data_IF_166540645888
#
_entry.id   IF_166540645888
#
_cell.length_a   1.000
_cell.length_b   1.000
_cell.length_c   1.000
_cell.angle_alpha   90.00
_cell.angle_beta   90.00
_cell.angle_gamma   90.00
#
_symmetry.space_group_name_H-M   'P 1'
#
loop_
_entity.id
_entity.type
_entity.pdbx_description
1 polymer ?
#
# COMPACT_ATOMS: atom_id res chain seq x y z
N UNK A 1 -8.07 -56.49 -8.61
CA UNK A 1 -6.75 -55.58 -9.29
C UNK A 1 -7.81 -54.58 -9.74
N UNK A 2 -8.79 -54.45 -10.42
CA UNK A 2 -9.54 -53.06 -10.81
C UNK A 2 -9.92 -52.43 -9.92
N UNK A 3 -10.00 -52.51 -8.23
CA UNK A 3 -9.77 -51.97 -7.40
C UNK A 3 -8.87 -50.70 -7.15
N UNK A 4 -7.81 -51.48 -7.31
CA UNK A 4 -6.63 -50.59 -6.74
C UNK A 4 -6.12 -49.79 -8.00
N UNK A 5 -6.26 -49.91 -9.20
CA UNK A 5 -6.45 -49.30 -10.09
C UNK A 5 -7.02 -47.80 -10.12
N UNK A 6 -8.45 -47.80 -9.30
CA UNK A 6 -9.10 -47.12 -9.74
C UNK A 6 -9.01 -45.75 -7.79
N UNK A 7 -8.46 -46.78 -7.28
CA UNK A 7 -7.86 -45.53 -6.26
C UNK A 7 -6.49 -45.00 -6.23
N UNK A 8 -5.78 -45.27 -7.07
CA UNK A 8 -4.35 -45.06 -7.49
C UNK A 8 -4.72 -44.02 -8.39
N UNK A 9 -5.91 -43.84 -9.38
CA UNK A 9 -6.30 -42.65 -10.07
C UNK A 9 -6.67 -41.84 -9.29
N UNK A 10 -7.94 -41.96 -8.09
CA UNK A 10 -8.17 -41.33 -7.49
C UNK A 10 -7.43 -40.54 -6.86
N UNK A 11 -6.69 -40.98 -6.40
CA UNK A 11 -5.45 -40.06 -5.57
C UNK A 11 -4.64 -39.08 -6.30
N UNK A 12 -4.07 -39.42 -7.60
CA UNK A 12 -3.78 -38.45 -8.56
C UNK A 12 -4.51 -37.54 -8.98
N UNK A 13 -5.32 -37.41 -9.38
CA UNK A 13 -6.43 -36.30 -9.24
C UNK A 13 -6.52 -35.17 -8.21
N UNK A 14 -6.81 -36.02 -6.85
CA UNK A 14 -6.47 -35.09 -6.01
C UNK A 14 -5.24 -34.27 -5.58
N UNK A 15 -4.08 -34.36 -6.34
CA UNK A 15 -3.24 -34.13 -5.91
C UNK A 15 -3.08 -32.57 -6.61
N UNK A 16 -3.38 -32.53 -7.83
CA UNK A 16 -3.71 -31.33 -9.21
C UNK A 16 -4.51 -30.29 -8.09
N UNK A 17 -4.89 -30.21 -6.86
CA UNK A 17 -5.65 -29.21 -6.97
C UNK A 17 -5.14 -28.13 -5.57
N UNK A 18 -3.88 -28.09 -5.97
CA UNK A 18 -3.00 -27.41 -5.34
C UNK A 18 -3.19 -25.62 -6.00
N UNK A 19 -4.38 -25.02 -4.85
CA UNK A 19 -4.38 -23.74 -5.35
C UNK A 19 -3.28 -22.65 -5.51
N UNK A 20 -2.76 -21.87 -6.81
CA UNK A 20 -1.80 -21.44 -7.00
C UNK A 20 -2.34 -20.17 -6.38
N UNK A 21 -2.23 -19.69 -5.08
CA UNK A 21 -1.78 -18.27 -4.62
C UNK A 21 -1.43 -17.51 -5.92
N UNK A 22 -2.20 -16.51 -6.20
CA UNK A 22 -1.51 -15.18 -6.85
C UNK A 22 -0.72 -14.44 -5.60
N UNK A 23 0.76 -14.20 -5.96
CA UNK A 23 1.43 -13.12 -5.13
C UNK A 23 0.62 -11.71 -5.69
N UNK A 24 0.65 -10.99 -4.07
CA UNK A 24 0.26 -10.03 -4.11
C UNK A 24 1.21 -8.69 -5.53
N UNK A 25 0.13 -8.17 -5.93
CA UNK A 25 0.51 -7.26 -7.41
C UNK A 25 -0.53 -7.00 -8.05
N UNK A 26 0.18 -6.64 -9.21
CA UNK A 26 -0.62 -5.87 -10.83
C UNK A 26 -1.45 -7.13 -11.46
N UNK A 27 -2.82 -6.60 -11.69
CA UNK A 27 -3.49 -7.92 -12.45
C UNK A 27 -4.75 -8.61 -11.81
N UNK A 28 -4.79 -7.72 -11.31
CA UNK A 28 -6.22 -8.52 -9.77
C UNK A 28 -7.53 -7.30 -10.36
N UNK A 29 -8.42 -7.14 -9.52
CA UNK A 29 -9.76 -6.65 -9.86
C UNK A 29 -10.07 -5.71 -8.94
N UNK A 30 -9.33 -5.73 -7.24
CA UNK A 30 -8.80 -4.80 -6.60
C UNK A 30 -8.46 -3.38 -6.65
N UNK A 31 -8.81 -2.80 -5.63
CA UNK A 31 -8.22 -1.33 -5.45
C UNK A 31 -7.96 -1.06 -4.11
N UNK A 32 -6.69 -0.42 -3.96
CA UNK A 32 -6.68 0.23 -2.63
C UNK A 32 -6.90 2.07 -2.54
N UNK A 33 -7.37 2.87 -1.79
CA UNK A 33 -7.40 4.15 -2.23
C UNK A 33 -7.29 4.72 -0.87
N UNK A 34 -7.07 6.28 -0.55
CA UNK A 34 -6.78 7.14 0.24
C UNK A 34 -6.53 8.64 -0.06
N UNK A 35 -6.13 9.38 1.07
CA UNK A 35 -6.04 10.96 0.68
C UNK A 35 -4.59 11.22 1.50
N UNK A 36 -3.93 12.15 0.34
CA UNK A 36 -2.78 12.90 1.29
C UNK A 36 -3.66 14.06 2.13
N UNK A 37 -2.94 14.20 3.41
CA UNK A 37 -3.99 15.84 4.20
C UNK A 37 -2.23 15.68 4.53
N UNK A 38 -2.02 17.26 4.21
CA UNK A 38 -0.58 17.86 4.82
C UNK A 38 -1.41 19.31 6.13
N UNK A 39 -0.11 18.84 6.62
CA UNK A 39 0.02 19.79 7.68
C UNK A 39 1.49 20.95 7.43
N UNK A 40 1.15 22.06 7.03
CA UNK A 40 2.22 22.90 7.04
C UNK A 40 2.70 23.70 7.92
N UNK A 41 4.04 23.56 8.07
CA UNK A 41 4.44 24.28 9.39
C UNK A 41 5.67 25.25 8.91
N UNK A 42 5.87 25.95 9.63
CA UNK A 42 7.11 26.72 9.75
C UNK A 42 8.45 26.47 10.06
N UNK A 43 9.17 27.00 9.42
CA UNK A 43 10.73 26.27 9.67
C UNK A 43 11.20 25.63 10.78
N UNK A 44 11.01 26.03 11.57
CA UNK A 44 11.03 25.97 13.30
C UNK A 44 10.35 24.33 13.32
N UNK A 45 9.16 24.47 12.60
CA UNK A 45 8.09 23.69 13.10
C UNK A 45 7.12 24.08 14.66
N UNK A 46 7.14 25.01 14.92
CA UNK A 46 6.31 25.93 16.12
C UNK A 46 4.78 26.85 15.82
N UNK A 47 4.81 26.55 14.85
CA UNK A 47 3.57 27.15 13.69
C UNK A 47 2.80 26.82 13.31
N UNK A 48 1.83 25.87 13.15
CA UNK A 48 0.85 25.59 11.74
C UNK A 48 0.56 26.76 10.93
N UNK A 49 1.18 26.53 9.87
CA UNK A 49 0.53 27.56 9.01
C UNK A 49 -0.70 27.62 7.88
N UNK A 50 -0.94 25.96 7.63
CA UNK A 50 -2.05 25.74 6.90
C UNK A 50 -2.34 24.81 6.87
N UNK A 51 -3.71 24.05 6.62
CA UNK A 51 -3.68 22.19 6.49
C UNK A 51 -4.42 22.53 4.78
N UNK A 52 -4.07 21.24 4.48
CA UNK A 52 -5.07 20.87 3.03
C UNK A 52 -4.87 19.65 2.53
N UNK A 53 -5.93 19.15 1.51
CA UNK A 53 -5.27 17.89 0.99
C UNK A 53 -4.45 18.33 0.03
N UNK A 54 -3.04 17.36 0.05
CA UNK A 54 -1.99 17.92 -0.70
C UNK A 54 -2.24 17.31 -2.13
N UNK A 55 -2.02 18.14 -3.20
CA UNK A 55 -1.69 17.40 -4.57
C UNK A 55 -0.20 17.19 -5.09
N UNK A 56 -0.44 16.63 -6.08
CA UNK A 56 0.67 16.14 -6.75
C UNK A 56 2.02 15.77 -5.87
N UNK A 57 1.87 15.37 -4.71
CA UNK A 57 2.42 14.14 -3.63
C UNK A 57 2.37 12.98 -3.98
N UNK A 58 3.90 12.40 -4.25
CA UNK A 58 4.23 11.00 -4.46
C UNK A 58 3.69 10.21 -3.28
N UNK A 59 2.87 8.64 -3.71
CA UNK A 59 2.67 7.80 -2.78
C UNK A 59 3.17 6.42 -3.29
N UNK A 60 3.67 5.81 -2.71
CA UNK A 60 4.29 4.23 -3.46
C UNK A 60 3.15 3.48 -3.12
N UNK A 61 3.51 2.39 -3.17
CA UNK A 61 2.50 0.56 -3.21
C UNK A 61 4.23 -0.27 -2.93
N UNK A 62 4.10 -0.79 -1.56
CA UNK A 62 5.12 -2.17 -1.89
C UNK A 62 4.30 -3.32 -1.99
N UNK A 63 4.43 -4.66 -2.65
CA UNK A 63 4.05 -5.70 -2.75
C UNK A 63 4.08 -7.30 -1.92
N UNK A 64 3.38 -6.98 -0.99
CA UNK A 64 3.81 -8.11 0.10
C UNK A 64 5.13 -7.67 0.84
N UNK A 65 5.94 -8.76 0.83
CA UNK A 65 7.11 -8.94 1.87
C UNK A 65 8.51 -8.00 1.08
N UNK A 66 8.19 -7.36 -0.28
CA UNK A 66 8.96 -6.62 -1.37
C UNK A 66 9.64 -6.04 -0.62
N UNK A 67 10.86 -5.40 -1.11
CA UNK A 67 11.50 -4.45 -0.23
C UNK A 67 11.71 -3.49 -1.14
N UNK A 68 11.60 -3.11 -2.42
CA UNK A 68 10.95 -2.10 -3.24
C UNK A 68 9.69 -2.03 -3.73
N UNK A 69 9.58 -0.33 -3.45
CA UNK A 69 7.94 -0.05 -4.35
C UNK A 69 7.82 -1.04 -5.74
N UNK A 70 6.35 -1.19 -5.76
CA UNK A 70 6.36 -1.94 -6.95
C UNK A 70 5.28 -0.38 -8.14
N UNK A 71 5.22 -0.21 -7.51
CA UNK A 71 4.18 1.35 -8.16
C UNK A 71 4.50 2.45 -7.37
N UNK A 72 4.19 3.78 -8.23
CA UNK A 72 4.22 4.95 -7.79
C UNK A 72 3.47 6.01 -8.07
N UNK A 73 2.29 6.69 -7.50
CA UNK A 73 1.24 7.76 -8.14
C UNK A 73 1.55 9.21 -7.36
N UNK A 74 0.84 9.91 -8.47
CA UNK A 74 0.68 11.17 -7.53
C UNK A 74 -0.68 11.34 -6.87
N UNK A 75 -0.66 12.17 -5.78
CA UNK A 75 -2.21 11.92 -5.12
C UNK A 75 -2.91 13.40 -6.05
N UNK A 76 -4.11 13.43 -6.41
CA UNK A 76 -5.16 14.13 -7.16
C UNK A 76 -4.91 15.56 -7.07
N UNK A 77 -5.86 16.78 -7.56
CA UNK A 77 -6.41 17.67 -6.88
C UNK A 77 -6.42 17.96 -5.24
N UNK A 78 -7.40 17.04 -5.29
CA UNK A 78 -7.73 16.85 -3.74
C UNK A 78 -7.49 15.88 -2.50
N UNK A 79 -5.99 15.82 -2.99
CA UNK A 79 -5.12 14.87 -2.11
C UNK A 79 -5.27 13.28 -2.81
N UNK A 80 -6.57 12.90 -3.54
CA UNK A 80 -7.00 11.87 -3.58
C UNK A 80 -5.86 10.80 -4.20
N UNK A 81 -5.66 9.64 -3.77
CA UNK A 81 -4.93 8.58 -4.35
C UNK A 81 -5.45 7.06 -4.25
N UNK A 82 -5.10 6.10 -5.84
CA UNK A 82 -5.68 5.29 -5.99
C UNK A 82 -5.43 4.06 -7.05
N UNK A 83 -4.70 2.87 -5.96
CA UNK A 83 -3.95 1.93 -6.98
C UNK A 83 -4.70 0.93 -7.71
N UNK A 84 -4.83 0.50 -8.42
CA UNK A 84 -5.89 -0.27 -8.89
C UNK A 84 -4.97 -1.24 -9.40
N UNK A 85 -6.34 -2.64 -9.85
CA UNK A 85 -6.17 -3.98 -10.93
C UNK A 85 -5.01 -4.61 -10.11
N UNK A 86 -5.22 -4.75 -8.20
CA UNK A 86 -4.74 -5.30 -7.90
C UNK A 86 -4.82 -6.48 -7.04
N UNK A 87 -3.75 -7.72 -7.14
CA UNK A 87 -4.30 -8.92 -6.37
C UNK A 87 -4.82 -8.69 -4.97
N UNK A 88 -5.27 -10.16 -4.69
CA UNK A 88 -5.11 -10.56 -3.29
C UNK A 88 -4.16 -10.45 -2.29
N UNK A 89 -3.67 -10.54 -1.21
CA UNK A 89 -2.86 -10.12 -0.59
C UNK A 89 -2.43 -8.64 0.02
N UNK A 90 -1.14 -8.92 0.85
CA UNK A 90 -0.62 -7.74 1.81
C UNK A 90 -0.29 -6.73 1.19
N UNK A 91 -0.25 -5.49 1.30
CA UNK A 91 -0.20 -4.58 0.81
C UNK A 91 0.77 -3.10 1.99
N UNK A 92 1.75 -2.49 1.25
CA UNK A 92 2.21 -1.46 2.44
C UNK A 92 2.23 -0.37 1.41
N UNK A 93 1.65 0.78 1.89
CA UNK A 93 1.51 2.30 1.30
C UNK A 93 2.09 3.22 1.97
N UNK A 94 2.79 3.99 1.25
CA UNK A 94 3.72 4.74 2.13
C UNK A 94 3.84 6.25 1.17
N UNK A 95 4.21 7.30 2.35
CA UNK A 95 4.65 8.89 1.36
C UNK A 95 5.64 9.33 2.52
N UNK A 96 6.34 10.04 1.84
CA UNK A 96 7.25 10.91 2.94
C UNK A 96 6.43 12.02 3.23
N UNK A 97 7.06 12.27 4.91
CA UNK A 97 6.83 13.20 5.44
C UNK A 97 8.02 14.08 6.11
N UNK A 98 8.15 15.19 6.43
CA UNK A 98 9.31 15.91 7.01
C UNK A 98 8.89 15.27 8.79
N UNK A 99 10.31 14.68 9.54
CA UNK A 99 10.12 14.22 10.91
C UNK A 99 10.51 15.43 11.25
N UNK A 100 9.17 16.02 12.27
CA UNK A 100 9.18 17.09 12.81
C UNK A 100 10.39 17.17 14.41
N UNK A 101 10.43 15.58 14.84
CA UNK A 101 11.42 15.81 15.63
C UNK A 101 13.18 15.48 15.16
N UNK A 102 13.30 15.36 14.41
CA UNK A 102 14.82 15.29 13.39
C UNK A 102 14.85 17.01 13.18
N UNK A 103 13.77 17.58 12.87
CA UNK A 103 14.14 19.15 12.53
C UNK A 103 14.31 20.10 13.72
N UNK A 104 13.83 19.74 14.97
CA UNK A 104 13.78 20.26 16.52
C UNK A 104 15.51 20.19 16.69
N UNK A 105 15.82 19.15 16.24
CA UNK A 105 17.25 18.46 16.51
C UNK A 105 18.55 18.40 15.78
N UNK A 106 18.10 19.23 14.53
CA UNK A 106 18.93 19.87 13.64
C UNK A 106 19.39 19.09 12.86
N UNK A 107 19.13 17.84 12.40
CA UNK A 107 19.19 17.16 11.67
C UNK A 107 18.85 17.40 10.39
N UNK A 108 19.71 17.20 9.40
CA UNK A 108 19.74 17.45 7.96
C UNK A 108 19.14 16.17 7.41
N UNK A 109 18.03 16.86 6.27
CA UNK A 109 16.82 16.05 5.24
C UNK A 109 16.57 15.13 6.18
N UNK A 110 15.08 15.55 7.18
CA UNK A 110 14.26 14.78 8.66
C UNK A 110 13.25 14.24 7.62
N UNK A 111 13.87 12.98 6.49
CA UNK A 111 12.25 12.88 6.02
C UNK A 111 11.76 11.16 6.68
N UNK A 112 10.85 11.33 7.02
CA UNK A 112 10.57 10.21 7.54
C UNK A 112 9.01 9.74 6.71
N UNK A 113 8.99 8.18 6.78
CA UNK A 113 8.02 7.44 6.08
C UNK A 113 6.65 7.02 6.77
N UNK A 114 5.36 8.00 6.50
CA UNK A 114 3.93 7.48 6.77
C UNK A 114 3.65 6.69 5.88
N UNK A 115 3.57 5.18 6.64
CA UNK A 115 3.21 4.05 6.75
C UNK A 115 1.75 3.66 6.77
N UNK A 116 0.60 2.90 6.15
CA UNK A 116 0.04 2.19 5.98
C UNK A 116 -0.11 0.57 5.76
N UNK A 117 -0.30 -0.29 6.54
CA UNK A 117 -0.62 -1.74 6.00
C UNK A 117 -1.91 -1.84 5.78
N UNK A 118 -2.18 -2.72 4.92
CA UNK A 118 -3.68 -3.27 4.34
C UNK A 118 -3.74 -4.74 3.53
N UNK A 119 -4.85 -5.39 3.78
CA UNK A 119 -4.98 -6.76 3.48
C UNK A 119 -5.84 -6.44 1.87
N UNK A 120 -5.95 -7.00 0.92
CA UNK A 120 -6.79 -7.22 0.12
C UNK A 120 -6.97 -8.92 0.51
N UNK A 121 -8.44 -8.97 0.47
CA UNK A 121 -9.06 -10.59 0.76
C UNK A 121 -10.08 -10.97 0.59
N UNK A 122 -10.51 -9.92 -0.95
CA UNK A 122 -11.71 -10.08 -1.89
C UNK A 122 -11.09 -10.15 -3.00
N UNK A 123 -11.36 -10.52 -4.29
CA UNK A 123 -11.34 -10.25 -5.20
C UNK A 123 -11.26 -8.89 -6.11
N UNK A 124 -12.73 -8.14 -5.78
CA UNK A 124 -13.04 -7.15 -5.93
C UNK A 124 -13.02 -5.99 -4.81
N UNK A 125 -12.35 -6.17 -3.80
CA UNK A 125 -12.14 -5.35 -2.14
C UNK A 125 -11.60 -3.74 -3.30
N UNK A 126 -12.63 -3.12 -2.45
CA UNK A 126 -12.22 -1.53 -2.26
C UNK A 126 -11.85 -0.94 -1.01
N UNK A 127 -9.95 -0.98 -0.92
CA UNK A 127 -9.83 -0.79 0.41
C UNK A 127 -9.25 0.57 0.61
N UNK A 128 -9.77 1.18 1.77
CA UNK A 128 -9.88 2.64 2.05
C UNK A 128 -8.59 2.59 3.69
N UNK A 129 -7.23 3.41 3.15
CA UNK A 129 -6.37 3.48 3.95
C UNK A 129 -6.78 5.16 4.73
N UNK A 130 -7.05 5.95 4.13
CA UNK A 130 -8.18 6.85 5.16
C UNK A 130 -7.01 7.77 5.02
N UNK A 131 -7.11 8.91 5.68
CA UNK A 131 -5.97 10.40 5.35
C UNK A 131 -4.13 9.83 5.89
N UNK A 132 -3.79 10.38 4.68
CA UNK A 132 -2.18 9.92 5.43
C UNK A 132 -1.60 11.36 5.63
N UNK A 133 -1.67 11.66 7.09
CA UNK A 133 -0.96 12.76 7.38
C UNK A 133 0.06 12.99 7.55
N UNK A 134 0.84 14.22 6.66
CA UNK A 134 2.36 14.30 6.53
C UNK A 134 2.32 15.79 6.56
N UNK A 135 3.74 16.02 7.42
CA UNK A 135 3.94 17.43 7.49
C UNK A 135 4.86 17.91 6.29
N UNK A 136 4.61 19.06 6.11
CA UNK A 136 5.56 19.90 5.22
C UNK A 136 6.22 21.35 5.66
#
# INVERSE_FOLDING_TARGET
MKNKIFCTLFLLITAFAVSCKKEPGIGGDASIRGKVFVKHYNTQFSNLIAEYYGPDIYVYIIYGNNISYGQRIKSSYDGGFEFKYLYEGDYKIYTYSIDSAAVVTGHVKPDSAVIRQVTIIERKQEADVGDMIIFQ
#
